data_IF_785934075360
#
_entry.id   IF_785934075360
#
_cell.length_a   1.000
_cell.length_b   1.000
_cell.length_c   1.000
_cell.angle_alpha   90.00
_cell.angle_beta   90.00
_cell.angle_gamma   90.00
#
_symmetry.space_group_name_H-M   'P 1'
#
loop_
_entity.id
_entity.type
_entity.pdbx_description
1 polymer ?
#
# COMPACT_ATOMS: atom_id res chain seq x y z
N UNK A 1 -7.82 -13.66 24.10
CA UNK A 1 -8.69 -12.66 24.89
C UNK A 1 -7.84 -10.83 24.68
N UNK A 2 -8.53 -10.08 24.57
CA UNK A 2 -7.87 -8.90 23.71
C UNK A 2 -6.65 -8.38 24.88
N UNK A 3 -6.78 -8.47 25.70
CA UNK A 3 -5.49 -8.30 27.06
C UNK A 3 -4.49 -8.90 26.32
N UNK A 4 -4.20 -10.08 26.16
CA UNK A 4 -3.31 -10.94 25.17
C UNK A 4 -2.58 -10.34 24.09
N UNK A 5 -3.31 -10.18 23.20
CA UNK A 5 -3.06 -9.13 22.20
C UNK A 5 -2.40 -7.93 22.14
N UNK A 6 -3.12 -7.15 23.25
CA UNK A 6 -2.42 -5.93 23.38
C UNK A 6 -1.14 -6.03 23.86
N UNK A 7 -0.67 -7.54 25.00
CA UNK A 7 0.33 -7.21 25.77
C UNK A 7 1.47 -7.66 24.71
N UNK A 8 0.96 -8.99 24.02
CA UNK A 8 1.82 -9.48 22.77
C UNK A 8 2.30 -7.80 22.08
N UNK A 9 1.48 -7.18 21.39
CA UNK A 9 1.85 -6.09 20.78
C UNK A 9 2.82 -4.96 21.41
N UNK A 10 2.41 -4.60 22.87
CA UNK A 10 3.26 -3.77 23.41
C UNK A 10 4.53 -3.94 23.51
N UNK A 11 5.03 -5.53 24.22
CA UNK A 11 6.00 -6.09 24.07
C UNK A 11 7.20 -5.83 22.66
N UNK A 12 6.61 -6.58 21.68
CA UNK A 12 6.80 -6.78 20.56
C UNK A 12 7.52 -5.41 20.08
N UNK A 13 6.71 -4.16 20.06
CA UNK A 13 6.96 -2.48 19.68
C UNK A 13 8.20 -2.22 20.51
N UNK A 14 7.89 -2.44 21.56
CA UNK A 14 9.29 -2.23 22.77
C UNK A 14 10.62 -2.71 22.50
N UNK A 15 10.21 -4.36 22.35
CA UNK A 15 11.67 -4.92 22.04
C UNK A 15 12.45 -4.02 20.64
N UNK A 16 11.45 -3.70 19.59
CA UNK A 16 12.06 -3.46 18.16
C UNK A 16 12.25 -2.26 18.61
N UNK A 17 11.80 -0.96 19.27
CA UNK A 17 12.38 0.41 19.33
C UNK A 17 13.56 0.16 20.23
N UNK A 18 13.72 -0.59 21.08
CA UNK A 18 15.45 -1.15 21.83
C UNK A 18 16.17 -1.38 20.74
N UNK A 19 15.91 -2.27 19.91
CA UNK A 19 17.05 -2.66 19.28
C UNK A 19 17.47 -1.67 17.73
N UNK A 20 16.33 -0.74 17.70
CA UNK A 20 16.25 0.09 16.80
C UNK A 20 17.54 1.14 17.65
N UNK A 21 17.57 1.98 18.80
CA UNK A 21 17.83 2.72 19.66
C UNK A 21 19.52 2.03 19.72
N UNK A 22 19.77 0.46 19.91
CA UNK A 22 21.28 0.38 20.06
C UNK A 22 22.00 0.57 18.49
N UNK A 23 21.69 0.06 17.41
CA UNK A 23 21.85 0.04 16.16
C UNK A 23 21.87 1.66 15.49
N UNK A 24 21.02 2.68 16.06
CA UNK A 24 21.59 3.91 15.80
C UNK A 24 22.19 4.67 16.42
N UNK A 25 22.66 4.34 17.91
CA UNK A 25 23.55 4.26 18.74
C UNK A 25 25.28 4.42 18.40
N UNK A 26 25.21 3.10 17.86
CA UNK A 26 26.31 2.49 17.01
C UNK A 26 26.95 3.62 15.68
N UNK A 27 25.85 4.58 15.15
CA UNK A 27 25.60 5.63 13.90
C UNK A 27 26.29 6.61 14.51
N UNK A 28 26.09 7.16 15.75
CA UNK A 28 26.19 8.38 16.49
C UNK A 28 25.26 9.50 15.81
N UNK A 29 24.07 9.37 15.38
CA UNK A 29 22.77 10.15 15.43
C UNK A 29 22.31 10.61 16.30
N UNK A 30 22.89 12.11 16.50
CA UNK A 30 22.75 12.26 18.04
C UNK A 30 21.10 12.98 17.96
N UNK A 31 20.26 12.87 16.78
CA UNK A 31 19.25 13.72 17.06
C UNK A 31 18.00 12.87 17.56
N UNK A 32 18.00 11.55 17.86
CA UNK A 32 17.39 10.75 18.29
C UNK A 32 16.82 10.43 20.22
N UNK A 33 17.47 11.00 20.30
CA UNK A 33 17.32 11.51 21.90
C UNK A 33 16.30 12.34 22.37
N UNK A 34 16.21 13.43 22.03
CA UNK A 34 14.85 14.54 22.20
C UNK A 34 13.87 13.69 22.02
N UNK A 35 13.81 13.47 20.21
CA UNK A 35 12.23 12.43 20.26
C UNK A 35 11.79 10.88 21.08
N UNK A 36 12.78 10.50 21.40
CA UNK A 36 12.34 9.74 22.55
C UNK A 36 12.14 9.73 23.80
N UNK A 37 12.99 10.71 24.65
CA UNK A 37 12.32 11.60 25.70
C UNK A 37 10.70 12.25 25.36
N UNK A 38 9.77 12.23 24.59
CA UNK A 38 8.64 13.00 23.98
C UNK A 38 7.95 11.85 24.05
N UNK A 39 8.12 10.70 23.32
CA UNK A 39 7.38 9.45 23.38
C UNK A 39 7.57 8.71 24.82
N UNK A 40 8.40 8.93 25.20
CA UNK A 40 8.19 8.07 26.53
C UNK A 40 7.79 8.88 27.78
N UNK A 41 7.57 10.39 27.61
CA UNK A 41 6.91 11.10 28.57
C UNK A 41 5.57 10.54 28.10
N UNK A 42 4.71 10.53 26.88
CA UNK A 42 3.70 10.35 27.13
C UNK A 42 3.27 8.89 26.99
N UNK A 43 4.21 7.73 26.94
CA UNK A 43 3.96 6.52 27.43
C UNK A 43 3.96 6.10 28.98
N UNK A 44 4.61 7.29 29.54
CA UNK A 44 4.44 7.12 30.83
C UNK A 44 3.14 7.44 31.82
N UNK A 45 2.94 8.95 31.01
CA UNK A 45 1.88 9.49 31.60
C UNK A 45 0.55 8.34 31.48
N UNK A 46 0.63 7.64 30.14
CA UNK A 46 -0.65 6.58 29.95
C UNK A 46 -0.56 5.40 31.27
N UNK A 47 0.57 4.72 31.01
CA UNK A 47 0.73 3.90 31.72
C UNK A 47 0.94 3.71 33.37
N UNK A 48 1.65 4.54 33.84
CA UNK A 48 1.53 4.71 35.07
C UNK A 48 0.91 5.92 35.89
N UNK A 49 -0.15 6.52 34.88
CA UNK A 49 -1.13 7.69 35.37
C UNK A 49 -0.10 9.09 36.06
N UNK A 50 0.94 9.16 35.19
CA UNK A 50 2.07 10.18 35.87
C UNK A 50 1.28 12.41 34.68
N UNK A 51 1.80 12.69 35.10
CA UNK A 51 1.51 14.16 34.57
C UNK A 51 3.18 14.74 34.01
N UNK A 52 4.02 14.18 33.25
CA UNK A 52 5.11 14.16 33.13
C UNK A 52 5.50 15.51 31.90
N UNK A 53 6.23 15.88 32.51
CA UNK A 53 6.51 17.28 31.02
C UNK A 53 8.00 17.00 31.10
N UNK A 54 8.58 17.73 29.64
CA UNK A 54 9.96 17.32 29.32
C UNK A 54 10.93 18.86 29.74
N UNK A 55 11.38 18.45 30.80
CA UNK A 55 11.90 20.10 31.43
C UNK A 55 12.73 20.49 30.62
N UNK A 56 13.57 19.87 29.36
CA UNK A 56 14.39 21.04 28.50
C UNK A 56 14.10 22.11 28.04
N UNK A 57 12.72 21.86 28.13
CA UNK A 57 11.72 23.48 27.88
C UNK A 57 12.36 25.04 28.36
N UNK A 58 13.09 25.43 29.53
CA UNK A 58 13.27 26.25 30.28
C UNK A 58 15.02 26.30 30.40
N UNK A 59 15.64 25.21 30.35
CA UNK A 59 17.08 25.65 30.20
C UNK A 59 18.14 25.24 29.21
N UNK A 60 18.99 25.68 28.95
CA UNK A 60 19.88 24.61 28.11
C UNK A 60 21.16 23.88 28.84
N UNK A 61 21.50 23.92 30.10
CA UNK A 61 22.58 23.36 30.75
C UNK A 61 22.00 21.93 31.25
N UNK A 62 22.76 20.95 30.49
CA UNK A 62 22.05 19.53 31.23
C UNK A 62 21.79 19.11 32.35
N UNK A 63 20.30 19.40 32.89
CA UNK A 63 20.12 18.88 34.12
C UNK A 63 20.55 17.13 34.34
N UNK A 64 19.73 17.02 35.74
CA UNK A 64 20.21 15.62 36.11
C UNK A 64 19.12 14.86 35.10
N UNK A 65 17.93 15.30 34.58
CA UNK A 65 17.13 14.63 34.47
C UNK A 65 16.00 15.34 33.39
N UNK A 66 15.53 14.54 31.87
CA UNK A 66 14.77 14.79 30.87
C UNK A 66 13.39 14.86 31.31
N UNK A 67 12.49 14.58 31.99
CA UNK A 67 11.15 14.51 32.45
C UNK A 67 10.73 15.00 34.39
N UNK A 68 9.80 15.91 34.12
CA UNK A 68 9.36 16.14 35.32
C UNK A 68 8.06 15.93 35.29
N UNK A 69 6.90 15.58 37.01
CA UNK A 69 5.74 16.08 37.24
C UNK A 69 5.98 16.29 38.80
N UNK A 70 5.72 17.68 38.10
CA UNK A 70 5.85 18.36 39.69
C UNK A 70 4.36 17.96 40.98
N UNK A 71 3.44 17.44 40.56
CA UNK A 71 2.29 16.67 40.98
C UNK A 71 2.78 15.68 41.97
N UNK A 72 2.95 14.95 40.91
CA UNK A 72 3.28 13.45 41.87
C UNK A 72 4.97 13.78 42.42
N UNK A 73 5.36 14.64 42.29
CA UNK A 73 7.06 14.92 42.75
C UNK A 73 7.95 13.64 42.68
N UNK A 74 8.09 13.46 41.70
CA UNK A 74 8.82 12.48 40.16
C UNK A 74 9.81 13.52 39.37
N UNK A 75 10.64 13.11 39.18
CA UNK A 75 11.86 13.31 38.07
C UNK A 75 12.60 11.90 37.80
N UNK A 76 12.64 11.82 35.88
CA UNK A 76 12.59 11.02 35.31
C UNK A 76 14.32 10.80 34.35
N UNK A 77 15.47 10.47 34.65
CA UNK A 77 15.86 10.10 33.54
C UNK A 77 15.80 9.34 32.10
N UNK A 78 15.74 9.81 31.26
CA UNK A 78 15.41 8.26 29.62
C UNK A 78 17.02 8.30 29.45
N UNK A 79 17.37 7.08 29.40
CA UNK A 79 18.98 6.82 29.03
C UNK A 79 19.05 5.49 28.15
N UNK A 80 20.09 5.62 27.36
CA UNK A 80 20.23 4.60 26.43
C UNK A 80 21.79 3.55 27.12
N UNK A 81 22.32 4.50 28.01
CA UNK A 81 23.42 3.20 28.43
C UNK A 81 23.05 2.95 29.73
N UNK A 82 22.75 1.81 30.13
CA UNK A 82 22.40 1.06 31.32
C UNK A 82 23.67 0.20 32.07
N UNK A 83 24.18 1.29 32.13
CA UNK A 83 25.86 1.22 33.22
C UNK A 83 25.34 1.32 34.82
N UNK A 84 25.68 1.11 35.59
CA UNK A 84 25.85 1.44 37.22
C UNK A 84 27.06 2.91 37.12
N UNK A 85 27.87 3.24 36.31
CA UNK A 85 28.54 4.48 36.46
C UNK A 85 27.23 5.71 36.05
N UNK A 86 27.08 5.53 35.06
CA UNK A 86 25.99 6.35 34.24
C UNK A 86 24.66 6.32 35.45
N UNK A 87 24.48 5.90 36.31
CA UNK A 87 22.81 6.07 37.48
C UNK A 87 24.20 6.68 38.49
N UNK A 88 25.39 6.45 38.72
CA UNK A 88 25.93 7.44 39.85
C UNK A 88 26.25 8.68 39.57
N UNK A 89 26.79 8.83 38.31
CA UNK A 89 27.09 10.00 37.69
C UNK A 89 26.07 11.16 37.73
N UNK A 90 24.66 10.39 37.31
CA UNK A 90 23.82 11.08 37.73
C UNK A 90 23.32 11.44 38.81
N UNK A 91 23.37 10.66 39.65
CA UNK A 91 23.13 10.63 41.24
C UNK A 91 24.01 11.87 42.33
N UNK A 92 25.41 12.09 41.64
CA UNK A 92 26.57 12.99 41.92
C UNK A 92 26.66 14.13 41.58
N UNK A 93 25.15 14.96 40.49
CA UNK A 93 25.13 15.80 40.50
C UNK A 93 24.27 16.69 41.41
N UNK A 94 24.60 17.74 41.67
CA UNK A 94 24.53 19.21 42.83
C UNK A 94 23.36 19.28 43.06
N UNK A 95 22.51 19.42 41.31
CA UNK A 95 21.02 20.13 41.08
C UNK A 95 20.21 18.99 42.10
N UNK A 96 20.72 17.73 42.49
CA UNK A 96 19.60 16.83 42.83
C UNK A 96 19.61 17.01 44.35
N UNK A 97 20.42 17.97 44.91
CA UNK A 97 19.78 18.19 46.50
C UNK A 97 18.86 19.24 46.62
N UNK A 98 18.71 20.25 45.66
CA UNK A 98 17.30 21.15 45.66
C UNK A 98 15.60 20.03 45.67
N UNK A 99 16.13 19.06 44.72
CA UNK A 99 15.20 18.20 43.98
C UNK A 99 14.90 17.24 45.24
N UNK A 100 15.90 16.75 46.01
CA UNK A 100 15.72 16.36 47.53
C UNK A 100 15.05 16.97 48.39
N UNK A 101 15.11 18.24 48.51
CA UNK A 101 14.70 19.03 49.73
C UNK A 101 13.24 19.73 49.17
N UNK A 102 12.80 19.60 47.80
CA UNK A 102 11.40 19.94 47.48
C UNK A 102 10.69 18.58 47.35
N UNK A 103 11.42 17.04 47.95
CA UNK A 103 10.75 15.87 47.89
C UNK A 103 10.58 15.62 47.14
N UNK A 104 11.44 15.14 45.61
CA UNK A 104 11.28 14.58 44.63
C UNK A 104 12.18 13.09 44.66
N UNK A 105 11.32 12.46 43.77
CA UNK A 105 11.94 10.91 43.47
C UNK A 105 12.36 11.00 42.09
N UNK A 106 13.61 10.48 42.30
CA UNK A 106 14.22 10.36 40.99
C UNK A 106 14.02 8.91 40.39
N UNK A 107 13.86 8.64 38.84
CA UNK A 107 13.74 7.39 38.61
C UNK A 107 14.53 7.51 37.33
N UNK A 108 14.43 6.07 36.58
CA UNK A 108 15.23 5.79 35.76
C UNK A 108 14.82 5.29 34.58
N UNK A 109 14.73 5.81 33.14
CA UNK A 109 14.23 4.41 32.64
C UNK A 109 15.45 4.53 31.08
N UNK A 110 15.86 2.79 31.24
CA UNK A 110 16.79 2.21 30.25
C UNK A 110 15.43 2.10 28.80
N UNK A 111 16.58 2.65 27.79
CA UNK A 111 16.39 2.27 26.26
C UNK A 111 17.33 1.95 25.37
N UNK A 112 17.30 0.59 24.48
CA UNK A 112 18.12 0.27 23.99
C UNK A 112 18.63 -1.17 24.93
N UNK A 113 19.86 -1.36 25.12
CA UNK A 113 20.36 -2.33 25.59
C UNK A 113 20.01 -2.08 27.40
N UNK A 114 19.60 -3.43 27.42
CA UNK A 114 18.77 -3.42 28.74
C UNK A 114 19.52 -4.78 29.86
N UNK A 115 19.83 -4.18 31.45
CA UNK A 115 20.70 -5.27 32.07
C UNK A 115 19.37 -5.65 33.07
N UNK A 116 19.05 -6.12 33.34
CA UNK A 116 17.89 -6.65 34.71
C UNK A 116 18.80 -6.53 36.08
N UNK A 117 20.47 -6.99 36.05
CA UNK A 117 20.97 -7.29 37.04
C UNK A 117 21.68 -5.72 37.43
N UNK A 118 21.17 -4.97 37.19
CA UNK A 118 21.15 -3.63 37.30
C UNK A 118 20.31 -2.80 38.38
N UNK A 119 19.41 -3.83 38.60
CA UNK A 119 18.53 -3.26 40.01
C UNK A 119 19.32 -3.65 41.21
N UNK A 120 19.73 -4.75 41.17
CA UNK A 120 20.49 -5.60 42.44
C UNK A 120 22.04 -4.76 42.82
N UNK A 121 22.19 -4.17 41.86
CA UNK A 121 23.53 -3.35 42.16
C UNK A 121 23.08 -2.45 43.17
N UNK A 122 24.70 -2.04 44.27
CA UNK A 122 24.32 -0.97 44.89
C UNK A 122 25.19 0.51 44.81
N UNK A 123 24.65 1.77 44.85
CA UNK A 123 24.95 3.11 44.25
C UNK A 123 25.16 4.11 45.37
N UNK A 124 26.27 4.72 45.30
CA UNK A 124 27.11 6.18 45.69
C UNK A 124 25.56 6.58 45.38
N UNK A 125 24.71 7.59 46.76
CA UNK A 125 23.61 8.05 46.51
C UNK A 125 24.39 9.57 47.69
N UNK A 126 25.17 10.45 47.18
CA UNK A 126 25.75 11.72 47.75
C UNK A 126 24.91 12.68 48.12
N UNK A 127 23.68 12.75 47.93
CA UNK A 127 22.42 14.08 47.53
C UNK A 127 21.44 13.57 48.06
N UNK A 128 21.58 12.08 48.92
CA UNK A 128 20.27 11.37 49.36
C UNK A 128 19.19 11.45 48.86
N UNK A 129 18.52 11.90 47.49
CA UNK A 129 17.30 12.24 46.83
C UNK A 129 16.71 10.45 46.86
N UNK A 130 15.30 10.38 46.84
CA UNK A 130 14.86 9.49 46.86
C UNK A 130 14.74 8.56 45.93
N UNK A 131 15.06 7.32 46.20
CA UNK A 131 16.17 6.22 44.68
C UNK A 131 15.99 5.14 45.42
N UNK A 132 15.41 4.36 45.20
CA UNK A 132 14.90 2.57 45.36
C UNK A 132 15.69 1.91 43.98
N UNK A 133 16.49 1.54 44.02
CA UNK A 133 17.11 0.58 42.74
C UNK A 133 16.35 -0.72 41.90
N UNK A 134 15.41 -1.19 43.14
CA UNK A 134 14.53 -1.92 42.61
C UNK A 134 13.23 -1.71 41.97
N UNK A 135 13.09 -0.27 42.38
CA UNK A 135 11.50 0.38 42.03
C UNK A 135 11.78 1.37 40.78
N UNK A 136 12.72 2.15 41.30
CA UNK A 136 12.78 3.04 40.01
C UNK A 136 14.26 3.64 39.30
N UNK A 137 14.32 2.26 38.90
CA UNK A 137 15.01 1.43 37.49
C UNK A 137 13.69 1.05 36.58
N UNK A 138 13.14 1.92 35.39
CA UNK A 138 12.18 0.52 34.51
C UNK A 138 12.94 0.33 33.70
N UNK A 139 13.02 -0.93 33.26
CA UNK A 139 13.33 -1.24 32.34
C UNK A 139 11.57 -1.90 31.06
N UNK A 140 12.01 -2.66 30.44
CA UNK A 140 10.94 -2.78 29.21
C UNK A 140 9.53 -3.64 30.17
N UNK A 141 10.47 -4.65 30.69
CA UNK A 141 9.56 -5.98 31.31
C UNK A 141 8.53 -4.94 32.57
N UNK A 142 9.20 -4.17 33.30
CA UNK A 142 8.52 -3.50 33.98
C UNK A 142 7.04 -2.90 33.69
N UNK A 143 7.68 -2.29 32.73
CA UNK A 143 6.57 -1.57 31.90
C UNK A 143 5.70 -2.12 30.96
N UNK A 144 5.65 -3.59 30.65
CA UNK A 144 5.29 -4.37 30.38
C UNK A 144 4.55 -5.15 30.80
N UNK A 145 4.84 -5.17 32.53
CA UNK A 145 4.26 -5.78 33.95
C UNK A 145 2.60 -4.33 34.41
N UNK A 146 3.50 -3.49 34.30
CA UNK A 146 2.49 -1.99 34.90
C UNK A 146 1.28 -1.68 33.58
N UNK A 147 1.74 -2.19 32.22
CA UNK A 147 0.61 -2.26 31.38
C UNK A 147 -0.29 -3.25 30.96
N UNK A 148 -0.24 -4.64 31.38
CA UNK A 148 -0.33 -5.58 32.11
C UNK A 148 -1.44 -5.67 32.98
N UNK A 149 -1.77 -4.67 33.79
CA UNK A 149 -2.71 -4.28 35.07
C UNK A 149 -3.60 -2.82 34.81
N UNK A 150 -3.33 -2.58 33.42
CA UNK A 150 -4.41 -1.26 33.23
C UNK A 150 -5.75 -2.22 32.55
N UNK A 151 -7.15 -1.18 32.50
CA UNK A 151 -8.01 -1.51 31.84
C UNK A 151 -7.57 -1.54 29.96
N UNK A 152 -9.04 -2.36 29.57
CA UNK A 152 -8.79 -2.23 28.45
C UNK A 152 -8.44 -0.81 27.33
N UNK A 153 -9.07 0.08 27.94
CA UNK A 153 -9.02 1.32 26.99
C UNK A 153 -7.49 2.16 27.04
N UNK A 154 -7.26 2.12 28.03
CA UNK A 154 -5.84 2.67 28.79
C UNK A 154 -5.06 1.97 27.90
N UNK A 155 -5.35 0.51 27.90
CA UNK A 155 -3.87 -0.34 27.00
C UNK A 155 -4.54 0.18 25.29
N UNK A 156 -5.55 0.16 24.76
CA UNK A 156 -5.85 0.65 23.56
C UNK A 156 -5.43 1.85 23.09
N UNK A 157 -5.29 2.95 24.24
CA UNK A 157 -4.77 4.15 23.82
C UNK A 157 -3.37 4.25 23.79
N UNK A 158 -2.46 3.30 24.48
CA UNK A 158 -1.14 2.96 24.91
C UNK A 158 -0.56 2.54 23.35
N UNK A 159 -1.30 1.52 22.64
CA UNK A 159 -1.14 0.77 21.74
C UNK A 159 -1.33 1.69 20.31
N UNK A 160 -2.52 2.88 20.58
CA UNK A 160 -2.71 3.62 19.37
C UNK A 160 -1.42 4.66 19.76
N UNK A 161 -0.63 5.02 20.51
CA UNK A 161 0.67 5.97 20.41
C UNK A 161 1.42 5.29 20.16
N UNK A 162 2.03 3.97 20.30
CA UNK A 162 3.27 3.20 19.70
C UNK A 162 2.96 3.13 18.27
N UNK A 163 1.75 3.26 17.65
CA UNK A 163 1.63 3.08 16.06
C UNK A 163 1.68 4.33 15.77
N UNK A 164 1.40 5.68 16.42
CA UNK A 164 1.36 7.16 15.59
C UNK A 164 2.88 7.24 15.63
N UNK A 165 3.28 6.56 16.84
CA UNK A 165 4.73 7.73 16.80
C UNK A 165 5.74 6.48 16.35
N UNK A 166 6.09 5.26 17.00
CA UNK A 166 6.52 4.42 16.30
C UNK A 166 6.70 3.91 14.50
N UNK A 167 5.34 3.61 13.93
CA UNK A 167 5.30 3.01 12.79
C UNK A 167 6.59 3.23 11.80
N UNK A 168 6.63 4.60 11.43
CA UNK A 168 7.98 5.15 10.37
C UNK A 168 9.12 4.46 10.51
N UNK A 169 9.84 4.40 12.29
CA UNK A 169 10.90 3.93 12.72
C UNK A 169 11.23 2.59 13.06
N UNK A 170 10.25 1.98 12.93
CA UNK A 170 10.55 0.29 13.59
C UNK A 170 9.96 -0.73 12.24
N UNK A 171 9.62 0.10 11.20
CA UNK A 171 9.21 -0.25 9.70
C UNK A 171 10.03 -1.13 8.65
N UNK A 172 11.73 -0.63 8.99
CA UNK A 172 12.48 -0.68 8.22
C UNK A 172 13.15 -1.81 8.13
N UNK A 173 13.27 -2.62 8.68
CA UNK A 173 14.50 -4.34 9.04
C UNK A 173 13.18 -5.40 8.74
N UNK A 174 11.14 -5.16 9.52
CA UNK A 174 10.61 -6.29 9.42
C UNK A 174 10.15 -6.17 7.60
N UNK A 175 10.34 -5.29 7.36
CA UNK A 175 9.87 -4.85 5.22
C UNK A 175 11.06 -4.94 4.45
N UNK A 176 12.67 -5.62 4.85
CA UNK A 176 13.55 -5.73 3.58
C UNK A 176 13.27 -6.46 2.38
N UNK A 177 11.68 -7.22 2.76
CA UNK A 177 11.43 -8.06 1.53
C UNK A 177 10.42 -6.89 0.15
N UNK A 178 10.42 -5.64 0.64
CA UNK A 178 10.02 -4.08 0.36
C UNK A 178 10.72 -3.43 -0.26
N UNK A 179 11.98 -3.63 -0.42
CA UNK A 179 13.08 -2.89 -0.71
C UNK A 179 13.45 -2.82 -1.79
N UNK A 180 13.71 -2.26 -2.69
CA UNK A 180 13.61 -2.39 -4.51
C UNK A 180 14.94 -3.34 -4.64
N UNK A 181 16.04 -3.47 -3.94
CA UNK A 181 16.91 -4.48 -4.18
C UNK A 181 16.74 -5.91 -3.83
N UNK A 182 15.45 -6.37 -2.75
CA UNK A 182 15.45 -7.76 -2.59
C UNK A 182 14.37 -7.93 -3.42
N UNK A 183 13.48 -6.97 -4.10
CA UNK A 183 12.15 -7.58 -4.96
C UNK A 183 13.41 -7.63 -5.84
N UNK A 184 14.11 -6.99 -6.75
CA UNK A 184 15.20 -6.68 -7.61
C UNK A 184 15.49 -8.60 -8.17
N UNK A 185 16.27 -8.78 -6.38
CA UNK A 185 17.13 -10.07 -6.52
C UNK A 185 15.95 -11.35 -6.68
N UNK A 186 14.83 -11.44 -5.84
CA UNK A 186 13.98 -11.91 -6.11
C UNK A 186 13.06 -12.21 -7.51
N UNK A 187 13.05 -11.36 -8.02
CA UNK A 187 12.72 -11.50 -9.63
C UNK A 187 13.46 -12.21 -10.58
N UNK A 188 14.91 -11.44 -10.22
CA UNK A 188 15.86 -12.21 -11.40
C UNK A 188 16.17 -13.63 -10.59
N UNK A 189 15.67 -13.93 -9.51
CA UNK A 189 16.23 -15.33 -9.06
C UNK A 189 15.07 -16.28 -9.96
N UNK A 190 13.56 -16.03 -9.33
CA UNK A 190 13.03 -16.47 -10.31
C UNK A 190 12.45 -16.52 -11.57
N UNK A 191 13.07 -15.20 -12.48
CA UNK A 191 13.08 -15.53 -13.96
C UNK A 191 14.19 -16.51 -14.37
N UNK A 192 15.65 -16.39 -13.94
CA UNK A 192 16.45 -17.26 -14.08
C UNK A 192 16.51 -18.54 -13.89
N UNK A 193 15.50 -19.42 -13.47
CA UNK A 193 14.76 -20.33 -12.66
C UNK A 193 13.75 -20.77 -13.60
N UNK A 194 13.34 -20.19 -14.52
CA UNK A 194 12.38 -20.62 -15.64
C UNK A 194 13.50 -21.22 -17.03
N UNK A 195 14.65 -21.45 -16.55
CA UNK A 195 15.44 -22.11 -17.51
C UNK A 195 15.19 -21.99 -18.91
N UNK A 196 15.68 -22.49 -20.01
CA UNK A 196 15.55 -21.76 -21.43
C UNK A 196 14.04 -21.64 -21.61
N UNK A 197 13.16 -21.44 -20.97
CA UNK A 197 11.76 -20.88 -21.39
C UNK A 197 11.87 -19.47 -21.62
N UNK A 198 12.64 -19.08 -21.12
CA UNK A 198 12.94 -17.37 -21.21
C UNK A 198 14.38 -16.93 -21.76
N UNK A 199 13.91 -16.33 -23.07
CA UNK A 199 15.11 -15.91 -23.86
C UNK A 199 14.79 -14.19 -24.32
N UNK A 200 15.19 -13.23 -23.52
CA UNK A 200 14.95 -11.59 -23.50
C UNK A 200 14.96 -11.17 -25.45
N UNK A 201 15.68 -12.01 -25.89
CA UNK A 201 16.16 -11.57 -27.27
C UNK A 201 15.06 -11.97 -28.65
N UNK A 202 13.82 -12.79 -27.71
CA UNK A 202 13.15 -13.71 -28.95
C UNK A 202 11.64 -12.92 -28.54
N UNK A 203 11.71 -11.87 -27.45
CA UNK A 203 10.38 -10.68 -26.99
C UNK A 203 9.70 -10.48 -28.44
N UNK A 204 8.80 -11.14 -28.60
CA UNK A 204 7.89 -10.74 -29.65
C UNK A 204 6.53 -10.26 -29.08
N UNK A 205 6.51 -8.58 -29.22
CA UNK A 205 5.47 -7.87 -28.76
C UNK A 205 3.78 -8.48 -29.43
N UNK A 206 3.23 -9.25 -28.69
CA UNK A 206 1.64 -9.75 -29.02
C UNK A 206 0.59 -9.06 -28.07
N UNK A 207 -0.61 -9.52 -29.01
CA UNK A 207 -1.71 -8.95 -27.90
C UNK A 207 -1.90 -9.02 -26.39
N UNK A 208 -1.54 -10.51 -26.63
CA UNK A 208 -1.35 -11.06 -24.93
C UNK A 208 -0.54 -10.11 -23.80
N UNK A 209 0.74 -9.53 -24.17
CA UNK A 209 1.24 -8.12 -24.14
C UNK A 209 0.09 -7.17 -22.88
N UNK A 210 -0.86 -6.48 -23.76
CA UNK A 210 -1.81 -5.57 -24.01
C UNK A 210 -2.81 -6.14 -22.59
N UNK A 211 -2.74 -7.48 -22.33
CA UNK A 211 -3.46 -8.01 -20.44
C UNK A 211 -3.00 -7.22 -19.48
N UNK A 212 -1.45 -6.71 -19.51
CA UNK A 212 -1.09 -6.34 -18.27
C UNK A 212 -1.30 -4.77 -17.90
N UNK A 213 -1.71 -4.00 -19.41
CA UNK A 213 -2.63 -2.53 -18.88
C UNK A 213 -3.47 -2.67 -17.70
N UNK A 214 -4.23 -3.53 -17.83
CA UNK A 214 -5.80 -3.39 -17.13
C UNK A 214 -5.44 -3.79 -15.91
N UNK A 215 -4.60 -4.82 -15.44
CA UNK A 215 -4.76 -5.51 -14.12
C UNK A 215 -3.33 -4.81 -13.42
N UNK A 216 -2.64 -4.29 -14.14
CA UNK A 216 -1.42 -3.44 -13.46
C UNK A 216 -2.10 -1.63 -13.46
N UNK A 217 -3.08 -1.14 -14.28
CA UNK A 217 -3.51 0.13 -14.32
C UNK A 217 -2.43 1.10 -14.69
N UNK A 218 -1.44 0.90 -15.65
CA UNK A 218 -0.67 1.40 -16.36
C UNK A 218 -0.72 3.24 -16.58
N UNK A 219 -0.07 4.03 -16.77
CA UNK A 219 -0.15 4.85 -17.15
C UNK A 219 -0.59 4.98 -18.37
N UNK A 220 -0.03 4.40 -19.65
CA UNK A 220 -0.94 4.15 -21.17
C UNK A 220 -2.05 3.46 -20.82
N UNK A 221 -2.57 2.90 -19.89
CA UNK A 221 -3.86 2.43 -19.64
C UNK A 221 -4.93 3.47 -19.27
N UNK A 222 -4.65 4.22 -18.48
CA UNK A 222 -5.31 5.72 -17.88
C UNK A 222 -5.07 6.55 -19.54
N UNK A 223 -3.58 6.89 -19.89
CA UNK A 223 -3.65 7.62 -21.13
C UNK A 223 -4.95 7.33 -21.98
N UNK A 224 -5.25 6.10 -22.43
CA UNK A 224 -5.47 5.49 -23.63
C UNK A 224 -6.86 5.56 -23.41
N UNK A 225 -7.58 4.86 -22.49
CA UNK A 225 -9.07 5.30 -21.84
C UNK A 225 -9.20 7.07 -22.25
N UNK A 226 -8.70 7.59 -21.60
CA UNK A 226 -8.86 9.14 -21.66
C UNK A 226 -9.09 9.52 -23.08
N UNK A 227 -8.14 9.28 -23.42
CA UNK A 227 -8.52 9.19 -25.23
C UNK A 227 -9.30 8.95 -26.16
N UNK A 228 -9.41 8.13 -25.86
CA UNK A 228 -10.76 7.65 -26.46
C UNK A 228 -12.05 7.50 -26.19
N UNK A 229 -12.08 8.17 -24.51
CA UNK A 229 -13.64 8.49 -24.54
C UNK A 229 -13.29 10.52 -24.82
N UNK A 230 -12.23 11.01 -25.15
CA UNK A 230 -12.69 12.31 -25.30
C UNK A 230 -12.78 12.28 -27.18
N UNK A 231 -12.17 11.08 -28.06
CA UNK A 231 -12.15 11.16 -29.42
C UNK A 231 -13.92 11.29 -29.37
N UNK A 232 -14.47 10.19 -28.43
CA UNK A 232 -16.27 9.64 -28.70
C UNK A 232 -16.90 10.62 -28.13
N UNK A 233 -16.49 11.33 -27.15
CA UNK A 233 -16.94 12.60 -26.71
C UNK A 233 -17.06 13.92 -28.18
N UNK A 234 -15.76 14.05 -28.12
CA UNK A 234 -16.02 14.96 -29.26
C UNK A 234 -16.33 14.47 -30.96
N UNK A 235 -16.65 13.33 -30.70
CA UNK A 235 -17.50 13.17 -32.36
C UNK A 235 -18.86 13.04 -31.71
N UNK A 236 -19.51 13.21 -30.65
CA UNK A 236 -21.14 12.74 -30.01
C UNK A 236 -21.41 14.19 -29.92
N UNK A 237 -20.58 15.00 -29.49
CA UNK A 237 -20.96 16.61 -29.30
C UNK A 237 -20.97 17.72 -31.01
N UNK A 238 -20.24 16.60 -32.05
CA UNK A 238 -20.04 17.34 -33.33
C UNK A 238 -21.52 17.52 -34.19
N UNK A 239 -22.54 18.45 -33.61
CA UNK A 239 -23.72 18.63 -33.76
C UNK A 239 -23.80 19.07 -35.51
N UNK A 240 -24.59 18.18 -35.93
CA UNK A 240 -24.73 18.12 -37.70
C UNK A 240 -26.28 18.39 -38.61
N UNK A 241 -27.18 18.64 -36.99
CA UNK A 241 -28.81 18.83 -37.22
C UNK A 241 -28.78 19.99 -38.22
N UNK A 242 -27.98 21.01 -38.14
CA UNK A 242 -28.01 22.14 -39.11
C UNK A 242 -27.74 21.67 -40.36
N UNK A 243 -27.07 20.88 -40.96
CA UNK A 243 -27.08 19.96 -42.06
C UNK A 243 -27.97 19.39 -42.63
N UNK A 244 -28.43 19.03 -41.85
CA UNK A 244 -30.04 18.18 -42.13
C UNK A 244 -31.43 19.00 -42.45
N UNK A 245 -31.96 18.85 -43.88
CA UNK A 245 -32.94 19.65 -44.32
C UNK A 245 -34.41 19.27 -44.00
N UNK A 246 -34.58 18.10 -44.42
CA UNK A 246 -35.64 17.45 -44.20
C UNK A 246 -36.11 17.34 -42.43
N UNK A 247 -37.23 16.87 -42.31
CA UNK A 247 -37.82 16.47 -41.19
C UNK A 247 -37.30 15.11 -40.82
N UNK A 248 -37.50 14.24 -41.90
CA UNK A 248 -37.17 13.20 -41.81
C UNK A 248 -35.83 12.51 -41.02
N UNK A 249 -34.85 13.69 -42.27
CA UNK A 249 -33.00 13.30 -41.93
C UNK A 249 -32.73 13.89 -40.41
N UNK A 250 -33.58 14.71 -39.96
CA UNK A 250 -33.53 15.47 -38.24
C UNK A 250 -33.95 14.06 -37.22
N UNK A 251 -35.29 13.58 -37.43
CA UNK A 251 -35.70 12.86 -36.66
C UNK A 251 -34.44 11.71 -36.68
N UNK A 252 -33.95 11.19 -38.02
CA UNK A 252 -33.02 9.87 -37.65
C UNK A 252 -31.60 10.64 -36.92
N UNK A 253 -31.32 12.06 -37.46
CA UNK A 253 -30.20 12.24 -36.28
C UNK A 253 -30.61 12.38 -34.70
N UNK A 254 -31.51 12.65 -34.48
CA UNK A 254 -32.29 12.78 -32.78
C UNK A 254 -32.07 11.61 -32.34
N UNK A 255 -32.52 10.01 -33.37
CA UNK A 255 -33.25 9.16 -32.23
C UNK A 255 -31.85 8.52 -32.61
N UNK A 256 -30.88 8.71 -33.55
CA UNK A 256 -29.42 7.93 -33.07
C UNK A 256 -28.48 8.97 -31.89
N UNK A 257 -28.88 10.03 -31.83
CA UNK A 257 -28.07 10.83 -30.65
C UNK A 257 -28.72 10.37 -29.33
N UNK A 258 -29.65 10.29 -29.40
CA UNK A 258 -30.33 9.53 -28.01
C UNK A 258 -29.79 8.16 -27.69
N UNK A 259 -29.40 7.60 -28.69
CA UNK A 259 -28.89 6.36 -27.92
C UNK A 259 -27.40 6.63 -27.08
N UNK A 260 -26.44 7.57 -27.59
CA UNK A 260 -25.54 7.99 -26.06
C UNK A 260 -25.63 9.08 -25.43
N UNK A 261 -27.04 9.43 -24.92
CA UNK A 261 -27.34 10.58 -23.84
C UNK A 261 -26.79 10.15 -22.71
N UNK A 262 -27.06 8.69 -22.31
CA UNK A 262 -26.27 7.85 -21.20
C UNK A 262 -25.01 8.09 -21.10
N UNK A 263 -24.25 7.48 -22.03
CA UNK A 263 -22.94 7.13 -22.51
C UNK A 263 -22.07 8.92 -22.54
N UNK A 264 -22.60 10.23 -22.91
CA UNK A 264 -22.16 11.43 -23.08
C UNK A 264 -22.18 11.37 -21.18
N UNK A 265 -23.50 11.70 -20.76
CA UNK A 265 -23.55 11.76 -19.58
C UNK A 265 -22.22 11.55 -18.87
N UNK A 266 -21.81 9.98 -18.49
CA UNK A 266 -21.33 9.55 -17.91
C UNK A 266 -19.96 9.84 -17.95
N UNK A 267 -19.52 9.78 -19.55
CA UNK A 267 -18.05 10.12 -19.58
C UNK A 267 -17.70 11.78 -19.59
N UNK A 268 -18.49 12.71 -19.69
CA UNK A 268 -18.72 14.18 -19.01
C UNK A 268 -18.51 14.36 -17.35
N UNK A 269 -19.39 13.16 -16.77
CA UNK A 269 -19.40 13.09 -15.26
C UNK A 269 -17.58 12.89 -14.86
N UNK A 270 -17.06 11.58 -15.92
CA UNK A 270 -15.88 11.08 -15.76
C UNK A 270 -14.61 12.24 -15.75
N UNK A 271 -14.75 12.72 -17.09
CA UNK A 271 -13.93 13.69 -17.72
C UNK A 271 -13.64 15.03 -16.79
N UNK A 272 -15.13 15.35 -15.86
CA UNK A 272 -14.54 16.56 -15.24
C UNK A 272 -14.89 16.45 -13.76
N UNK A 273 -14.44 15.36 -13.36
CA UNK A 273 -13.89 14.84 -11.93
C UNK A 273 -12.52 15.33 -11.85
N UNK A 274 -11.87 16.17 -10.80
CA UNK A 274 -10.35 16.56 -10.71
C UNK A 274 -10.67 15.51 -9.68
N UNK A 275 -10.10 14.23 -9.68
CA UNK A 275 -10.25 13.11 -8.46
C UNK A 275 -8.79 12.41 -9.34
N UNK A 276 -7.98 11.41 -8.37
CA UNK A 276 -7.24 10.30 -8.40
C UNK A 276 -7.81 9.35 -8.99
N UNK A 277 -7.31 8.88 -10.45
CA UNK A 277 -7.78 7.55 -10.61
C UNK A 277 -8.54 6.50 -9.99
N UNK A 278 -8.48 6.40 -9.23
CA UNK A 278 -8.87 5.23 -8.41
C UNK A 278 -10.14 5.24 -7.58
N UNK A 279 -10.25 6.93 -7.41
CA UNK A 279 -11.63 7.26 -7.12
C UNK A 279 -12.91 7.16 -8.08
N UNK A 280 -12.52 7.69 -9.53
CA UNK A 280 -12.68 7.56 -10.82
C UNK A 280 -13.06 5.77 -11.55
N UNK A 281 -12.58 4.81 -11.01
CA UNK A 281 -13.01 3.47 -11.40
C UNK A 281 -14.31 3.49 -11.30
N UNK A 282 -15.11 3.87 -10.21
CA UNK A 282 -16.67 3.58 -10.48
C UNK A 282 -17.26 3.49 -11.78
N UNK A 283 -16.73 4.68 -12.18
CA UNK A 283 -17.11 5.76 -13.36
C UNK A 283 -17.08 4.93 -14.64
N UNK A 284 -15.88 4.65 -14.43
CA UNK A 284 -15.40 3.54 -16.08
C UNK A 284 -16.02 2.35 -15.96
N UNK A 285 -16.91 1.95 -14.67
CA UNK A 285 -17.65 0.27 -14.90
C UNK A 285 -18.80 1.00 -15.70
N UNK A 286 -19.67 1.84 -15.35
CA UNK A 286 -20.95 1.80 -16.29
C UNK A 286 -20.59 2.97 -17.21
N UNK A 287 -19.27 3.31 -17.85
CA UNK A 287 -18.93 3.57 -18.83
C UNK A 287 -18.95 2.21 -19.86
N UNK A 288 -17.79 1.16 -19.43
CA UNK A 288 -17.78 0.01 -20.13
C UNK A 288 -18.87 -0.84 -20.46
N UNK A 289 -19.96 -1.02 -19.11
CA UNK A 289 -20.95 -1.42 -19.39
C UNK A 289 -21.63 -0.93 -20.72
N UNK A 290 -22.24 0.82 -20.57
CA UNK A 290 -22.44 1.12 -21.57
C UNK A 290 -22.00 1.11 -22.89
N UNK A 291 -20.61 1.08 -22.99
CA UNK A 291 -20.35 0.87 -24.29
C UNK A 291 -20.14 -0.47 -25.28
N UNK A 292 -20.38 -1.64 -24.26
CA UNK A 292 -20.28 -2.55 -24.46
C UNK A 292 -22.16 -2.97 -24.74
N UNK A 293 -23.00 -2.35 -24.33
CA UNK A 293 -24.53 -2.21 -24.82
C UNK A 293 -24.71 -1.71 -26.54
N UNK A 294 -23.98 -0.72 -26.55
CA UNK A 294 -23.54 -0.37 -27.94
C UNK A 294 -23.52 -1.16 -29.13
N UNK A 295 -24.23 -1.82 -30.02
CA UNK A 295 -23.89 -2.30 -31.32
C UNK A 295 -25.07 -1.55 -32.13
N UNK A 296 -24.08 -0.73 -32.97
CA UNK A 296 -24.76 0.37 -33.75
C UNK A 296 -23.96 -0.02 -34.89
N UNK A 297 -24.51 -0.65 -36.28
CA UNK A 297 -24.50 -0.82 -37.80
C UNK A 297 -24.69 0.50 -38.02
N UNK A 298 -24.23 1.80 -38.86
CA UNK A 298 -24.81 2.70 -39.66
C UNK A 298 -25.87 2.53 -40.43
N UNK A 299 -25.24 1.57 -41.66
CA UNK A 299 -26.09 1.39 -42.54
C UNK A 299 -27.20 0.23 -42.04
N UNK A 300 -27.27 -0.66 -41.04
CA UNK A 300 -28.65 -1.00 -40.25
C UNK A 300 -29.68 -0.09 -39.92
N UNK A 301 -29.30 0.80 -39.36
CA UNK A 301 -29.52 2.14 -37.97
C UNK A 301 -30.12 2.61 -39.14
N UNK A 302 -29.55 3.30 -40.32
CA UNK A 302 -30.51 3.86 -41.53
C UNK A 302 -31.37 3.18 -42.10
N UNK A 303 -31.35 1.83 -42.38
CA UNK A 303 -32.36 1.39 -43.33
C UNK A 303 -33.59 0.61 -42.48
N UNK A 304 -33.28 0.47 -41.28
CA UNK A 304 -34.22 0.77 -40.25
C UNK A 304 -35.46 1.77 -39.78
N UNK A 305 -34.63 2.35 -39.81
CA UNK A 305 -35.31 3.88 -39.79
C UNK A 305 -36.03 4.50 -40.83
N UNK A 306 -35.60 3.96 -42.33
CA UNK A 306 -35.75 4.13 -43.50
C UNK A 306 -36.77 3.36 -44.22
N UNK A 307 -37.15 2.32 -43.40
CA UNK A 307 -38.53 1.13 -44.31
C UNK A 307 -39.87 1.72 -43.78
N UNK A 308 -40.01 2.69 -43.22
CA UNK A 308 -41.44 3.54 -43.77
C UNK A 308 -41.15 4.68 -44.84
N UNK A 309 -40.41 5.20 -45.42
CA UNK A 309 -40.15 6.42 -46.44
C UNK A 309 -39.17 6.31 -47.30
N UNK A 310 -38.83 5.36 -48.33
CA UNK A 310 -37.77 4.64 -49.23
C UNK A 310 -37.09 6.71 -50.02
N UNK A 311 -38.03 7.52 -50.24
CA UNK A 311 -37.93 8.73 -51.38
C UNK A 311 -38.20 10.03 -49.96
N UNK A 312 -37.59 10.60 -48.74
CA UNK A 312 -38.00 11.68 -48.32
C UNK A 312 -36.53 11.79 -47.80
N UNK A 313 -35.04 11.88 -48.11
CA UNK A 313 -33.97 12.24 -47.14
C UNK A 313 -33.08 12.29 -48.57
N UNK A 314 -32.60 13.37 -49.14
CA UNK A 314 -31.46 13.39 -50.14
C UNK A 314 -30.55 12.41 -50.17
N UNK A 315 -29.61 12.54 -51.53
CA UNK A 315 -27.95 11.40 -50.81
C UNK A 315 -27.07 12.35 -50.28
N UNK A 316 -27.16 13.54 -50.18
CA UNK A 316 -26.40 14.17 -49.49
C UNK A 316 -26.60 14.27 -47.85
N UNK A 317 -27.88 14.21 -47.13
CA UNK A 317 -28.31 14.06 -46.40
C UNK A 317 -27.73 12.90 -45.97
N UNK A 318 -28.03 11.69 -46.44
CA UNK A 318 -27.95 10.33 -46.29
C UNK A 318 -26.48 10.31 -45.97
N UNK A 319 -25.49 10.54 -46.83
CA UNK A 319 -24.42 10.82 -46.92
C UNK A 319 -23.74 11.67 -45.79
N UNK A 320 -24.20 12.53 -45.26
CA UNK A 320 -23.63 13.31 -43.95
C UNK A 320 -23.75 12.23 -43.12
N UNK A 321 -25.11 11.88 -42.88
CA UNK A 321 -25.81 10.68 -41.79
C UNK A 321 -24.65 9.50 -41.53
N UNK A 322 -24.73 8.74 -42.61
CA UNK A 322 -23.41 7.86 -42.45
C UNK A 322 -22.11 7.67 -41.85
N UNK A 323 -21.47 9.45 -42.86
CA UNK A 323 -20.39 9.91 -42.16
C UNK A 323 -20.36 9.74 -40.78
N UNK A 324 -20.96 10.59 -40.58
CA UNK A 324 -21.28 10.65 -39.27
C UNK A 324 -21.19 9.52 -38.22
N UNK A 325 -22.32 8.84 -38.39
CA UNK A 325 -22.48 7.66 -37.71
C UNK A 325 -21.35 6.66 -37.35
N UNK A 326 -20.38 6.51 -38.75
CA UNK A 326 -19.44 5.73 -39.00
C UNK A 326 -18.75 6.05 -38.61
N UNK A 327 -18.23 7.76 -37.91
CA UNK A 327 -17.39 8.32 -37.58
C UNK A 327 -16.92 7.72 -35.71
N UNK A 328 -18.36 7.42 -35.36
CA UNK A 328 -18.22 7.42 -33.81
C UNK A 328 -18.45 5.71 -33.64
N UNK A 329 -18.82 4.78 -34.81
CA UNK A 329 -19.04 3.58 -34.23
C UNK A 329 -17.78 2.87 -34.64
N UNK A 330 -16.89 3.90 -35.78
CA UNK A 330 -15.23 3.41 -35.72
C UNK A 330 -14.54 3.39 -34.24
N UNK A 331 -14.51 4.75 -33.65
CA UNK A 331 -13.69 4.56 -32.59
C UNK A 331 -14.62 3.75 -31.53
N UNK A 332 -15.65 3.74 -31.58
CA UNK A 332 -16.48 2.32 -30.26
C UNK A 332 -15.84 1.33 -30.96
N UNK A 333 -15.94 0.80 -31.90
CA UNK A 333 -14.99 -0.92 -32.35
C UNK A 333 -13.51 -0.70 -32.08
N UNK A 334 -12.82 0.69 -32.17
CA UNK A 334 -11.29 0.62 -31.75
C UNK A 334 -11.38 0.24 -30.52
N UNK A 335 -11.77 1.19 -29.12
CA UNK A 335 -12.33 1.25 -28.15
C UNK A 335 -12.67 -0.02 -27.43
N UNK A 336 -13.58 -0.55 -28.13
CA UNK A 336 -13.73 -1.96 -27.18
C UNK A 336 -13.13 -3.10 -27.53
N UNK A 337 -12.47 -3.00 -28.85
CA UNK A 337 -10.95 -4.09 -29.22
C UNK A 337 -10.17 -3.63 -28.33
N UNK A 338 -9.48 -2.49 -27.85
CA UNK A 338 -8.60 -1.75 -27.16
C UNK A 338 -9.10 -2.97 -25.49
N UNK A 339 -10.34 -2.08 -25.15
CA UNK A 339 -10.90 -3.27 -23.67
C UNK A 339 -10.45 -4.71 -23.38
N UNK A 340 -11.06 -5.12 -24.68
CA UNK A 340 -11.09 -6.25 -24.67
C UNK A 340 -9.52 -7.11 -24.59
N UNK A 341 -8.70 -6.61 -25.25
CA UNK A 341 -7.05 -7.08 -25.60
C UNK A 341 -6.63 -6.60 -23.97
N UNK A 342 -6.86 -5.52 -23.57
CA UNK A 342 -6.25 -4.91 -22.58
C UNK A 342 -6.62 -5.69 -21.31
N UNK A 343 -7.90 -6.38 -21.18
CA UNK A 343 -8.83 -7.11 -20.09
C UNK A 343 -9.28 -6.42 -18.55
N UNK A 344 -10.35 -5.34 -19.57
CA UNK A 344 -10.44 -3.84 -18.65
C UNK A 344 -11.20 -4.88 -17.49
N UNK A 345 -11.97 -5.82 -17.61
CA UNK A 345 -12.56 -6.55 -16.25
C UNK A 345 -11.53 -6.96 -14.87
N UNK A 346 -10.25 -6.98 -14.91
CA UNK A 346 -9.05 -6.68 -14.43
C UNK A 346 -9.02 -5.62 -13.65
N UNK A 347 -9.72 -4.73 -13.85
CA UNK A 347 -10.14 -2.91 -13.30
C UNK A 347 -10.62 -3.38 -12.01
N UNK A 348 -11.86 -3.91 -12.14
CA UNK A 348 -12.71 -4.29 -10.83
C UNK A 348 -12.73 -5.65 -10.18
N UNK A 349 -11.87 -6.36 -10.96
CA UNK A 349 -11.57 -8.06 -10.23
C UNK A 349 -10.19 -8.24 -11.15
N UNK A 350 -9.27 -7.65 -9.61
CA UNK A 350 -8.00 -7.74 -10.02
C UNK A 350 -7.32 -9.36 -10.14
N UNK A 351 -8.10 -10.03 -10.48
CA UNK A 351 -7.55 -11.38 -10.58
C UNK A 351 -7.69 -11.65 -12.10
N UNK A 352 -6.72 -12.51 -12.81
CA UNK A 352 -6.30 -12.94 -14.10
C UNK A 352 -5.55 -14.25 -14.12
N UNK A 353 -6.09 -14.95 -14.94
CA UNK A 353 -5.98 -16.13 -14.96
C UNK A 353 -5.35 -17.01 -16.64
N UNK A 354 -4.68 -17.02 -16.77
CA UNK A 354 -4.09 -17.51 -18.26
C UNK A 354 -4.09 -19.14 -18.05
N UNK A 355 -4.39 -19.98 -19.04
CA UNK A 355 -4.42 -20.88 -19.73
C UNK A 355 -4.04 -21.24 -20.96
N UNK A 356 -3.90 -22.30 -21.10
CA UNK A 356 -3.24 -22.58 -22.42
C UNK A 356 -2.68 -24.20 -22.15
N UNK A 357 -1.86 -24.76 -23.46
CA UNK A 357 -1.15 -25.95 -24.04
C UNK A 357 0.21 -25.63 -23.44
N UNK A 358 0.79 -26.57 -23.34
CA UNK A 358 2.80 -26.73 -22.48
C UNK A 358 3.28 -26.34 -24.01
N UNK A 359 4.01 -25.18 -24.30
CA UNK A 359 4.76 -24.31 -25.30
C UNK A 359 4.13 -23.37 -25.82
N UNK A 360 3.08 -22.76 -25.20
CA UNK A 360 2.54 -21.71 -25.81
C UNK A 360 3.23 -20.34 -25.59
N UNK A 361 4.03 -20.39 -24.36
CA UNK A 361 4.90 -19.17 -24.27
C UNK A 361 3.99 -18.32 -23.00
N UNK A 362 3.43 -19.09 -22.09
CA UNK A 362 2.90 -18.80 -20.96
C UNK A 362 3.77 -18.22 -19.99
N UNK A 363 4.86 -18.83 -19.50
CA UNK A 363 6.05 -18.57 -19.13
C UNK A 363 6.90 -17.41 -19.42
N UNK A 364 6.81 -17.33 -20.88
CA UNK A 364 7.69 -16.21 -21.19
C UNK A 364 6.89 -14.91 -20.84
N UNK A 365 5.62 -15.39 -21.32
CA UNK A 365 4.57 -14.02 -20.83
C UNK A 365 4.99 -13.35 -19.36
N UNK A 366 4.52 -14.06 -18.47
CA UNK A 366 4.65 -14.00 -17.35
C UNK A 366 5.99 -13.06 -16.71
N UNK A 367 7.76 -13.59 -17.38
CA UNK A 367 8.96 -13.51 -17.14
C UNK A 367 8.84 -11.62 -17.88
N UNK A 368 8.62 -11.36 -19.45
CA UNK A 368 8.70 -10.83 -19.86
C UNK A 368 7.48 -9.32 -19.25
N UNK A 369 6.30 -9.75 -18.89
CA UNK A 369 5.66 -8.83 -17.94
C UNK A 369 6.12 -8.02 -16.67
N UNK A 370 6.53 -9.54 -15.97
CA UNK A 370 7.40 -8.84 -14.41
C UNK A 370 8.27 -7.95 -14.80
N UNK A 371 9.38 -8.17 -16.02
CA UNK A 371 10.24 -7.54 -15.74
C UNK A 371 9.60 -5.88 -16.16
N UNK A 372 8.58 -6.03 -17.60
CA UNK A 372 8.19 -4.68 -18.15
C UNK A 372 7.80 -3.69 -16.98
N UNK A 373 6.86 -4.24 -16.24
CA UNK A 373 6.32 -3.59 -14.91
C UNK A 373 7.25 -3.50 -13.77
N UNK A 374 8.16 -4.13 -13.54
CA UNK A 374 9.58 -3.62 -12.39
C UNK A 374 10.56 -2.56 -13.24
N UNK A 375 10.16 -2.60 -14.41
CA UNK A 375 11.67 -1.27 -15.29
C UNK A 375 10.81 0.02 -14.76
N UNK A 376 9.32 0.11 -14.56
CA UNK A 376 8.12 0.89 -14.67
C UNK A 376 8.12 0.98 -12.76
N UNK A 377 8.70 0.28 -11.94
CA UNK A 377 8.58 0.80 -10.89
C UNK A 377 7.52 0.23 -10.14
N UNK A 378 6.66 -0.81 -10.52
CA UNK A 378 5.73 -1.53 -9.93
C UNK A 378 6.65 -2.52 -8.62
N UNK A 379 5.40 -3.39 -7.60
CA UNK A 379 6.20 -4.02 -6.78
C UNK A 379 5.58 -5.28 -6.80
N UNK A 380 6.08 -6.60 -7.37
CA UNK A 380 6.19 -7.54 -8.39
C UNK A 380 6.67 -8.45 -7.30
N UNK A 381 6.33 -9.72 -6.83
CA UNK A 381 6.57 -10.75 -6.94
C UNK A 381 6.43 -11.84 -7.63
N UNK A 382 7.05 -12.94 -8.31
CA UNK A 382 6.90 -13.55 -8.94
C UNK A 382 7.06 -14.71 -8.23
N UNK A 383 6.28 -16.08 -7.77
CA UNK A 383 6.29 -17.27 -7.30
C UNK A 383 6.16 -18.33 -8.64
N UNK A 384 7.07 -19.25 -8.37
CA UNK A 384 7.29 -20.69 -8.97
C UNK A 384 6.66 -21.49 -8.19
N UNK A 385 5.39 -22.37 -8.70
CA UNK A 385 4.58 -23.25 -8.18
C UNK A 385 5.58 -24.28 -7.88
N UNK A 386 6.64 -24.44 -8.77
CA UNK A 386 7.86 -25.46 -8.21
C UNK A 386 8.24 -25.32 -6.97
N UNK A 387 8.61 -24.28 -6.12
CA UNK A 387 8.85 -23.85 -5.48
C UNK A 387 7.99 -24.70 -3.80
N UNK A 388 6.64 -24.69 -4.39
CA UNK A 388 5.77 -25.26 -3.46
C UNK A 388 5.37 -26.69 -3.56
N UNK A 389 6.85 -26.94 -2.66
CA UNK A 389 6.33 -28.17 -2.50
C UNK A 389 6.00 -29.14 -1.27
N UNK A 390 5.87 -28.76 -0.11
CA UNK A 390 5.56 -28.83 0.90
C UNK A 390 3.89 -28.81 1.20
N UNK A 391 2.92 -29.85 1.86
CA UNK A 391 1.78 -29.94 1.87
C UNK A 391 1.66 -29.31 3.31
N UNK A 392 1.88 -27.85 2.87
CA UNK A 392 1.53 -26.82 4.32
C UNK A 392 0.96 -25.55 3.42
N UNK A 393 0.77 -24.77 4.02
CA UNK A 393 -0.45 -23.84 3.56
C UNK A 393 0.10 -22.98 2.75
N UNK A 394 -0.30 -22.60 1.50
CA UNK A 394 0.62 -21.34 0.31
C UNK A 394 1.07 -20.15 1.21
N UNK A 395 0.34 -19.85 2.26
CA UNK A 395 0.63 -18.24 2.59
C UNK A 395 1.88 -18.52 3.69
N UNK A 396 2.42 -19.38 4.15
CA UNK A 396 3.26 -19.87 4.86
C UNK A 396 4.30 -19.96 3.87
N UNK A 397 4.47 -21.08 2.58
CA UNK A 397 5.43 -20.95 1.74
C UNK A 397 5.73 -19.61 1.04
N UNK A 398 4.79 -18.79 0.69
CA UNK A 398 5.02 -17.53 0.19
C UNK A 398 5.88 -16.67 1.34
N UNK A 399 5.49 -16.59 2.73
CA UNK A 399 6.04 -15.45 3.77
C UNK A 399 7.82 -16.27 3.96
N UNK A 400 7.65 -17.65 3.89
CA UNK A 400 8.82 -18.38 4.45
C UNK A 400 9.83 -17.64 3.07
N UNK A 401 9.77 -18.09 1.66
CA UNK A 401 10.38 -17.25 0.38
C UNK A 401 10.80 -16.15 0.39
N UNK A 402 9.78 -15.36 1.26
CA UNK A 402 10.02 -13.71 1.05
C UNK A 402 11.02 -13.29 2.32
N UNK A 403 11.08 -14.62 2.94
CA UNK A 403 11.68 -14.25 4.99
C UNK A 403 11.21 -13.14 5.76
N UNK A 404 9.73 -13.28 5.39
CA UNK A 404 8.74 -12.40 6.43
C UNK A 404 8.14 -13.77 7.87
N UNK A 405 8.76 -13.01 8.53
CA UNK A 405 8.62 -13.30 9.97
C UNK A 405 7.16 -12.99 10.82
N UNK A 406 6.35 -12.37 10.21
CA UNK A 406 4.90 -11.52 10.48
C UNK A 406 4.12 -12.28 9.95
N UNK A 407 3.01 -12.33 10.66
CA UNK A 407 1.91 -12.70 9.99
C UNK A 407 1.11 -12.57 8.44
N UNK A 408 0.48 -12.61 7.84
CA UNK A 408 -0.37 -12.74 6.65
C UNK A 408 -0.54 -11.78 6.62
N UNK A 409 -1.29 -11.15 7.43
CA UNK A 409 -2.28 -9.79 7.58
C UNK A 409 -1.29 -8.74 7.74
N UNK A 410 0.00 -9.01 8.43
CA UNK A 410 0.93 -7.81 8.38
C UNK A 410 1.30 -7.82 7.00
N UNK A 411 1.85 -8.77 6.45
CA UNK A 411 2.21 -8.72 5.20
C UNK A 411 1.71 -7.90 3.92
N UNK A 412 0.22 -8.50 4.14
CA UNK A 412 -0.86 -7.67 2.93
C UNK A 412 -0.71 -5.91 3.56
N UNK A 413 -0.88 -5.92 4.52
CA UNK A 413 -0.74 -4.66 4.65
C UNK A 413 0.12 -3.81 4.71
N UNK A 414 1.31 -4.48 5.02
CA UNK A 414 2.36 -3.60 4.89
C UNK A 414 2.66 -3.55 3.50
N UNK A 415 2.23 -4.22 2.17
CA UNK A 415 2.60 -4.23 0.59
C UNK A 415 1.60 -3.51 0.18
N UNK A 416 0.20 -2.74 0.46
CA UNK A 416 -0.77 -1.95 0.37
C UNK A 416 -0.07 -0.94 0.84
N UNK A 417 0.23 -0.60 2.16
CA UNK A 417 0.29 0.84 2.65
C UNK A 417 1.79 1.25 1.32
N UNK A 418 2.25 0.20 1.16
CA UNK A 418 3.63 0.97 0.11
C UNK A 418 3.30 1.15 -1.23
N UNK A 419 1.89 0.45 -1.89
CA UNK A 419 1.65 0.45 -3.23
C UNK A 419 0.84 1.94 -2.89
N UNK A 420 -0.40 2.00 -1.88
CA UNK A 420 -0.11 3.96 -1.97
C UNK A 420 0.67 4.68 -1.81
N UNK A 421 1.62 4.33 -0.66
CA UNK A 421 2.63 5.25 -1.20
C UNK A 421 3.31 5.55 -2.43
N UNK A 422 3.46 4.89 -2.92
CA UNK A 422 4.30 4.51 -4.22
C UNK A 422 3.20 4.94 -5.65
N UNK A 423 2.15 4.80 -5.18
CA UNK A 423 1.10 4.88 -6.29
C UNK A 423 1.11 4.02 -7.60
N UNK A 424 1.73 2.77 -7.10
CA UNK A 424 1.56 1.78 -8.03
C UNK A 424 1.20 0.74 -7.13
N UNK A 425 0.13 -0.26 -8.19
CA UNK A 425 -0.36 -1.73 -7.88
C UNK A 425 0.86 -2.93 -6.99
N UNK A 426 0.72 -3.63 -5.97
CA UNK A 426 1.01 -4.75 -6.41
C UNK A 426 0.82 -5.76 -7.22
N UNK A 427 1.87 -6.69 -7.81
CA UNK A 427 1.34 -8.14 -8.69
C UNK A 427 1.84 -9.15 -7.99
N UNK A 428 1.15 -9.97 -7.38
CA UNK A 428 1.16 -11.36 -6.77
C UNK A 428 1.43 -12.70 -8.06
N UNK A 429 2.09 -12.73 -8.79
CA UNK A 429 2.45 -13.54 -9.76
C UNK A 429 2.47 -15.54 -9.45
N UNK A 430 1.50 -16.41 -9.27
CA UNK A 430 1.60 -17.74 -8.72
C UNK A 430 1.41 -18.48 -10.40
N UNK A 431 2.41 -18.59 -10.47
CA UNK A 431 2.85 -19.81 -11.81
C UNK A 431 2.68 -21.45 -11.59
N UNK A 432 1.64 -22.09 -11.66
CA UNK A 432 1.72 -23.65 -11.24
C UNK A 432 2.07 -24.43 -12.58
N UNK A 433 2.96 -25.36 -11.83
CA UNK A 433 3.56 -26.35 -12.69
C UNK A 433 3.02 -27.57 -12.86
N UNK A 434 1.73 -28.24 -13.24
CA UNK A 434 1.80 -29.23 -12.97
C UNK A 434 2.56 -30.03 -14.17
N UNK A 435 3.20 -31.04 -13.31
CA UNK A 435 3.91 -32.17 -13.61
C UNK A 435 3.02 -33.51 -13.33
N UNK A 436 2.01 -33.46 -13.69
CA UNK A 436 1.44 -34.73 -13.63
C UNK A 436 1.08 -35.46 -14.87
N UNK A 437 1.92 -36.64 -15.22
CA UNK A 437 1.64 -37.51 -16.76
C UNK A 437 0.33 -38.09 -16.44
N UNK A 438 -0.63 -37.26 -17.14
CA UNK A 438 -1.99 -37.54 -18.03
C UNK A 438 -2.28 -36.13 -18.25
N UNK A 439 -2.91 -35.63 -19.66
CA UNK A 439 -2.98 -34.56 -20.09
C UNK A 439 -3.13 -33.04 -19.67
N UNK A 440 -2.42 -32.28 -20.26
CA UNK A 440 -2.65 -31.25 -21.27
C UNK A 440 -2.91 -29.46 -20.57
N UNK A 441 -2.87 -29.37 -19.37
CA UNK A 441 -3.19 -28.38 -19.00
C UNK A 441 -2.41 -27.73 -17.60
N UNK A 442 -1.81 -25.89 -18.43
CA UNK A 442 -1.40 -25.68 -16.82
C UNK A 442 -2.27 -24.02 -16.62
N UNK A 443 -2.02 -23.96 -15.28
CA UNK A 443 -3.31 -22.68 -14.80
C UNK A 443 -1.95 -21.97 -14.25
N UNK A 444 -1.98 -20.36 -14.43
CA UNK A 444 -1.23 -19.01 -13.86
C UNK A 444 -2.82 -18.05 -13.53
N UNK A 445 -1.96 -18.30 -11.88
CA UNK A 445 -3.27 -17.41 -11.25
C UNK A 445 -2.29 -15.67 -11.12
N UNK A 446 -3.05 -14.57 -11.79
CA UNK A 446 -2.58 -13.82 -11.08
C UNK A 446 -3.13 -12.76 -9.87
N UNK A 447 -2.90 -12.41 -8.70
CA UNK A 447 -3.46 -11.55 -8.31
C UNK A 447 -2.77 -9.93 -7.58
N UNK A 448 -3.66 -9.23 -8.63
CA UNK A 448 -2.63 -7.80 -8.03
C UNK A 448 -4.31 -7.58 -6.67
N UNK A 449 -3.26 -7.34 -5.88
CA UNK A 449 -3.46 -6.72 -4.30
C UNK A 449 -3.67 -5.04 -5.03
N UNK A 450 -4.84 -5.02 -5.87
CA UNK A 450 -4.90 -3.59 -5.55
C UNK A 450 -5.94 -3.36 -4.31
N UNK A 451 -6.24 -2.25 -3.75
CA UNK A 451 -6.37 -1.69 -1.87
C UNK A 451 -8.17 -2.31 -2.39
N UNK A 452 -8.55 -2.54 -1.25
CA UNK A 452 -9.51 -2.27 -0.86
C UNK A 452 -9.98 -1.00 -0.58
#
# INVERSE_FOLDING_TARGET
>A
MKRSTNQEKFLDTLIRLNTKIEELGKINILNNHIYSEYFFRDLLNIVYGYSLENHNKKQKNAPAFDLIDNTNKIIIQVTATCKKQKIEDTLKKEYLTNKMEEGYRLKFIFIGNQNNNIKNKNFSNPHNILFDSKKDIILTQDLCEEFLNLNINKQDHAIELLKKELSPLLFEDSLSYLKEEFINEKLEFNISNLASRYTANNDVDTINNKIIEGISITNNFKYTNISYLKELKGYIENDILDKMKSKYAKNIYLNFKKIFSNLEQSVNNYLELEEEFEEKKKYLSEIYELIDEINIDPYIFLTEHNECNIYKISENEKLELQTYMSKIEKVLLKYQTYLKETCKECLFYPYLLVQGEAGIGKSHLLAHLSKKLRDENHIIYLFLGQFFTKNEDPWHQILNDLEVTNSVDNFLRSISNKAKETKKELLLLLMRLMKVKVKGYGEIIFKALSTI
#
